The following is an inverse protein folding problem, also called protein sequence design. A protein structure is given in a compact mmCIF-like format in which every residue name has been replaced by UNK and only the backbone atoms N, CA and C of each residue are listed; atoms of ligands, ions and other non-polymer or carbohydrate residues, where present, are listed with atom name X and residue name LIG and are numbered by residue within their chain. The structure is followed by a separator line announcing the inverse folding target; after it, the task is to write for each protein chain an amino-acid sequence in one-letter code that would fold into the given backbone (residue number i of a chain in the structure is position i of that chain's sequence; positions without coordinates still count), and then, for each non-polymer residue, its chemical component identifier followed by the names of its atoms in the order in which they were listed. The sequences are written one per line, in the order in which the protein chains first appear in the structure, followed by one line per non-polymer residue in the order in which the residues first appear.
data_IF_628006183322
#
_entry.id   IF_628006183322
#
_cell.length_a   1.000
_cell.length_b   1.000
_cell.length_c   1.000
_cell.angle_alpha   90.00
_cell.angle_beta   90.00
_cell.angle_gamma   90.00
#
_symmetry.space_group_name_H-M   'P 1'
#
loop_
_entity.id
_entity.type
_entity.pdbx_description
1 polymer ?
#
# COMPACT_ATOMS: atom_id res chain seq x y z
N UNK A 1 63.21 -8.70 -38.61
CA UNK A 1 63.27 -7.83 -37.00
C UNK A 1 61.98 -6.54 -37.38
N UNK A 2 61.73 -5.84 -38.77
CA UNK A 2 61.19 -5.02 -38.75
C UNK A 2 59.79 -5.54 -38.34
N UNK A 3 58.97 -7.11 -38.65
CA UNK A 3 57.76 -7.39 -38.62
C UNK A 3 56.95 -7.14 -37.54
N UNK A 4 57.97 -7.44 -36.72
CA UNK A 4 57.75 -7.14 -35.18
C UNK A 4 57.46 -6.36 -34.52
N UNK A 5 58.20 -4.92 -35.15
CA UNK A 5 58.38 -3.50 -34.42
C UNK A 5 56.61 -2.90 -34.74
N UNK A 6 56.12 -3.20 -36.41
CA UNK A 6 55.35 -3.19 -37.03
C UNK A 6 53.88 -3.66 -36.07
N UNK A 7 54.06 -5.00 -35.71
CA UNK A 7 52.67 -5.80 -35.27
C UNK A 7 52.51 -5.07 -33.73
N UNK A 8 53.53 -4.26 -33.00
CA UNK A 8 53.69 -3.91 -31.69
C UNK A 8 52.95 -2.85 -31.55
N UNK A 9 53.32 -1.56 -32.77
CA UNK A 9 53.04 -0.55 -33.15
C UNK A 9 51.19 -0.92 -33.22
N UNK A 10 50.99 -1.54 -34.35
CA UNK A 10 49.04 -1.94 -34.54
C UNK A 10 48.65 -2.28 -33.49
N UNK A 11 49.02 -3.12 -32.24
CA UNK A 11 48.90 -3.73 -31.12
C UNK A 11 48.24 -2.38 -30.29
N UNK A 12 49.34 -1.21 -30.18
CA UNK A 12 49.27 -0.14 -29.44
C UNK A 12 48.39 1.12 -29.83
N UNK A 13 47.45 1.11 -30.88
CA UNK A 13 47.02 1.89 -31.83
C UNK A 13 45.50 1.66 -31.54
N UNK A 14 45.24 0.14 -31.89
CA UNK A 14 44.02 -0.44 -31.49
C UNK A 14 43.57 -0.67 -30.03
N UNK A 15 44.71 -0.87 -29.39
CA UNK A 15 44.27 -0.72 -27.64
C UNK A 15 43.92 0.84 -27.43
N UNK A 16 44.39 1.76 -28.17
CA UNK A 16 44.45 3.05 -28.21
C UNK A 16 42.71 3.18 -28.06
N UNK A 17 42.52 2.75 -29.25
CA UNK A 17 40.78 3.37 -30.07
C UNK A 17 39.82 2.59 -29.39
N UNK A 18 40.50 1.48 -28.69
CA UNK A 18 39.00 0.57 -27.78
C UNK A 18 39.12 1.25 -26.52
N UNK A 19 40.11 1.81 -25.89
CA UNK A 19 39.89 2.78 -24.72
C UNK A 19 39.22 3.92 -24.73
N UNK A 20 39.24 4.82 -25.79
CA UNK A 20 38.97 5.86 -26.61
C UNK A 20 37.50 5.04 -26.89
N UNK A 21 36.85 4.31 -27.17
CA UNK A 21 35.22 3.58 -27.57
C UNK A 21 34.61 3.02 -25.86
N UNK A 22 35.89 2.56 -25.15
CA UNK A 22 35.12 2.70 -24.30
C UNK A 22 34.94 3.60 -23.11
N UNK A 23 35.83 4.69 -22.85
CA UNK A 23 35.57 6.09 -22.55
C UNK A 23 34.11 6.63 -22.94
N UNK A 24 33.90 6.53 -24.43
CA UNK A 24 32.81 7.08 -25.02
C UNK A 24 31.41 6.46 -24.04
N UNK A 25 31.53 5.30 -24.58
CA UNK A 25 30.47 3.96 -23.69
C UNK A 25 30.42 4.24 -22.25
N UNK A 26 31.17 4.56 -21.87
CA UNK A 26 30.74 5.07 -19.99
C UNK A 26 30.42 6.33 -20.08
N UNK A 27 31.15 7.24 -20.99
CA UNK A 27 30.59 8.46 -20.88
C UNK A 27 28.61 8.57 -21.05
N UNK A 28 28.37 7.62 -21.87
CA UNK A 28 26.92 7.46 -22.79
C UNK A 28 26.05 6.82 -21.51
N UNK A 29 26.62 5.52 -20.99
CA UNK A 29 26.00 5.21 -20.19
C UNK A 29 25.90 5.67 -18.52
N UNK A 30 26.79 7.37 -18.44
CA UNK A 30 26.44 7.68 -17.27
C UNK A 30 25.41 8.97 -17.51
N UNK A 31 25.19 9.83 -18.34
CA UNK A 31 24.03 10.20 -18.67
C UNK A 31 22.79 9.30 -18.93
N UNK A 32 23.11 8.38 -19.35
CA UNK A 32 21.33 7.58 -19.22
C UNK A 32 21.20 7.40 -17.98
N UNK A 33 22.05 6.55 -17.16
CA UNK A 33 21.50 6.34 -15.81
C UNK A 33 21.97 7.37 -15.18
N UNK A 34 22.32 8.58 -15.13
CA UNK A 34 21.86 10.01 -14.67
C UNK A 34 20.45 10.57 -14.63
N UNK A 35 19.72 10.62 -15.93
CA UNK A 35 18.26 11.05 -16.48
C UNK A 35 17.54 9.86 -15.58
N UNK A 36 18.05 8.73 -15.70
CA UNK A 36 16.71 7.14 -15.29
C UNK A 36 16.68 7.45 -13.54
N UNK A 37 17.89 7.76 -12.83
CA UNK A 37 18.00 8.00 -11.90
C UNK A 37 17.41 9.08 -11.56
N UNK A 38 17.00 10.41 -11.96
CA UNK A 38 16.23 11.39 -11.65
C UNK A 38 14.88 11.25 -11.62
N UNK A 39 14.68 11.14 -12.44
CA UNK A 39 13.27 10.43 -13.07
C UNK A 39 12.70 9.53 -12.34
N UNK A 40 13.21 8.70 -11.76
CA UNK A 40 12.83 7.58 -10.82
C UNK A 40 12.89 8.30 -9.46
N UNK A 41 13.52 8.56 -9.29
CA UNK A 41 13.36 9.83 -7.59
C UNK A 41 12.49 10.80 -8.00
N UNK A 42 12.12 11.59 -8.92
CA UNK A 42 10.67 12.15 -8.81
C UNK A 42 9.36 11.66 -9.10
N UNK A 43 9.87 10.17 -9.95
CA UNK A 43 8.44 9.56 -9.78
C UNK A 43 8.10 8.94 -8.51
N UNK A 44 9.06 7.90 -7.57
CA UNK A 44 8.78 7.80 -6.36
C UNK A 44 8.13 8.99 -5.25
N UNK A 45 9.10 10.07 -5.54
CA UNK A 45 8.48 11.15 -4.85
C UNK A 45 7.41 11.61 -4.95
N UNK A 46 6.62 11.57 -6.04
CA UNK A 46 5.35 12.39 -6.42
C UNK A 46 4.52 10.76 -5.74
N UNK A 47 4.41 9.55 -6.03
CA UNK A 47 3.74 8.52 -5.40
C UNK A 47 4.30 8.94 -3.91
N UNK A 48 5.16 8.97 -2.95
CA UNK A 48 4.77 8.87 -1.74
C UNK A 48 4.01 10.12 -1.55
N UNK A 49 3.96 11.25 -2.01
CA UNK A 49 3.00 12.42 -1.33
C UNK A 49 1.64 12.19 -2.06
N UNK A 50 1.32 11.26 -2.77
CA UNK A 50 -0.12 10.90 -3.40
C UNK A 50 -0.38 9.68 -1.76
N UNK A 51 0.34 8.74 -1.91
CA UNK A 51 0.06 8.31 -0.34
C UNK A 51 -0.48 8.76 1.09
N UNK A 52 0.84 9.67 1.35
CA UNK A 52 0.76 10.89 2.22
C UNK A 52 -1.11 11.58 2.26
N UNK A 53 -1.23 11.88 1.27
CA UNK A 53 -2.55 12.50 0.81
C UNK A 53 -3.52 12.26 1.70
N UNK A 54 -3.33 10.71 0.39
CA UNK A 54 -4.63 9.53 1.01
C UNK A 54 -4.76 8.89 2.10
N UNK A 55 -3.32 9.30 2.98
CA UNK A 55 -3.77 8.20 4.11
C UNK A 55 -4.14 9.25 5.05
N UNK A 56 -3.53 10.96 5.13
CA UNK A 56 -3.93 11.83 6.26
C UNK A 56 -5.61 12.38 5.97
N UNK A 57 -6.25 12.10 4.23
CA UNK A 57 -7.72 12.03 4.31
C UNK A 57 -8.38 11.09 4.92
N UNK A 58 -8.02 9.89 5.41
CA UNK A 58 -8.17 8.77 5.57
C UNK A 58 -8.17 8.72 7.26
N UNK A 59 -6.95 9.42 7.66
CA UNK A 59 -7.07 9.91 8.92
C UNK A 59 -8.40 10.51 9.65
N UNK A 60 -8.51 11.40 8.47
CA UNK A 60 -9.31 12.45 8.90
C UNK A 60 -10.92 12.30 9.14
N UNK A 61 -11.03 11.59 8.27
CA UNK A 61 -12.63 10.42 7.98
C UNK A 61 -12.52 9.64 9.06
N UNK A 62 -11.41 8.90 10.10
CA UNK A 62 -11.09 8.06 10.90
C UNK A 62 -11.74 8.95 12.04
N UNK A 63 -10.88 9.87 12.16
CA UNK A 63 -11.57 11.30 13.73
C UNK A 63 -12.70 11.88 13.34
N UNK A 64 -13.38 11.80 12.44
CA UNK A 64 -14.60 12.21 12.45
C UNK A 64 -15.65 11.38 12.55
N UNK A 65 -15.37 10.08 12.38
CA UNK A 65 -15.83 8.50 12.66
C UNK A 65 -16.10 8.43 14.44
N UNK A 66 -14.72 8.65 14.92
CA UNK A 66 -14.60 8.35 16.22
C UNK A 66 -15.54 9.81 16.72
N UNK A 67 -15.24 10.69 15.98
CA UNK A 67 -16.06 11.88 16.80
C UNK A 67 -17.38 11.98 17.59
N UNK A 68 -18.15 11.56 16.24
CA UNK A 68 -19.62 11.17 15.67
C UNK A 68 -19.78 9.94 16.78
N UNK A 69 -19.03 8.76 16.67
CA UNK A 69 -19.38 7.50 17.75
C UNK A 69 -19.13 8.10 19.01
N UNK A 70 -18.25 8.66 19.43
CA UNK A 70 -18.32 9.22 20.68
C UNK A 70 -19.23 10.14 21.03
N UNK A 71 -19.81 10.58 20.34
CA UNK A 71 -20.95 11.09 21.09
C UNK A 71 -22.60 10.67 21.18
N UNK A 72 -22.28 8.95 21.01
CA UNK A 72 -23.57 8.05 20.89
C UNK A 72 -23.49 7.76 22.19
N UNK A 73 -24.39 8.68 22.63
CA UNK A 73 -23.87 8.22 24.39
C UNK A 73 -25.34 7.87 24.88
N UNK A 74 -25.72 6.87 26.26
CA UNK A 74 -26.42 6.16 26.74
C UNK A 74 -27.90 7.34 26.74
N UNK A 75 -27.58 8.90 27.08
CA UNK A 75 -28.56 9.57 27.19
C UNK A 75 -29.09 10.41 25.77
N UNK A 76 -28.24 10.45 24.66
CA UNK A 76 -28.81 10.26 22.91
C UNK A 76 -29.31 9.63 22.73
N UNK A 77 -29.08 8.57 23.43
CA UNK A 77 -30.28 7.29 22.85
C UNK A 77 -31.50 7.59 24.01
N UNK A 78 -31.77 7.90 24.85
CA UNK A 78 -32.75 8.07 25.89
C UNK A 78 -33.64 9.48 24.86
N UNK A 79 -32.85 10.35 24.72
CA UNK A 79 -33.39 11.25 23.99
C UNK A 79 -34.19 11.32 22.79
N UNK A 80 -33.61 10.08 21.86
CA UNK A 80 -34.19 9.95 20.66
C UNK A 80 -35.18 8.64 20.83
N UNK A 81 -35.86 8.56 22.48
CA UNK A 81 -36.94 7.47 22.66
C UNK A 81 -36.59 6.22 22.48
N UNK A 82 -34.95 5.39 22.50
CA UNK A 82 -34.92 4.25 22.26
C UNK A 82 -34.78 3.99 24.37
N UNK A 83 -35.56 2.95 24.86
CA UNK A 83 -35.84 2.57 26.48
C UNK A 83 -35.00 1.55 26.24
N UNK A 84 -34.35 1.77 27.06
CA UNK A 84 -33.45 0.37 28.21
C UNK A 84 -34.30 -0.38 28.33
N UNK A 85 -33.69 -1.91 27.42
CA UNK A 85 -34.63 -3.26 27.34
C UNK A 85 -34.58 -3.60 29.49
N UNK A 86 -34.92 -3.45 30.21
CA UNK A 86 -35.13 -4.63 31.04
C UNK A 86 -35.48 -5.81 30.90
N UNK A 87 -34.19 -6.64 30.59
CA UNK A 87 -34.18 -7.76 30.60
C UNK A 87 -34.80 -8.67 32.07
N UNK A 88 -36.20 -8.51 31.96
CA UNK A 88 -37.02 -9.73 32.08
C UNK A 88 -37.49 -10.32 30.70
N UNK A 89 -36.86 -11.46 30.55
CA UNK A 89 -36.98 -12.58 28.84
C UNK A 89 -38.42 -12.54 29.45
N UNK A 90 -39.71 -12.25 28.32
CA UNK A 90 -40.87 -12.66 29.03
C UNK A 90 -41.02 -13.78 28.06
N UNK A 91 -40.62 -15.07 28.21
CA UNK A 91 -40.64 -16.11 27.43
C UNK A 91 -42.21 -16.63 27.42
N UNK A 92 -42.49 -16.32 25.91
CA UNK A 92 -43.93 -17.15 26.10
C UNK A 92 -43.81 -18.61 25.84
N UNK A 93 -44.36 -19.37 26.62
CA UNK A 93 -44.41 -20.45 26.80
C UNK A 93 -45.36 -20.78 26.29
N UNK A 94 -45.94 -21.47 25.31
CA UNK A 94 -47.13 -22.15 24.69
C UNK A 94 -47.66 -23.35 25.65
N UNK A 95 -48.60 -23.35 26.31
CA UNK A 95 -49.05 -24.17 27.14
C UNK A 95 -49.56 -25.09 26.41
N UNK A 96 -49.27 -26.67 26.22
CA UNK A 96 -49.89 -27.48 25.68
C UNK A 96 -51.08 -27.95 25.78
N UNK A 97 -51.95 -27.37 25.30
CA UNK A 97 -53.52 -27.59 25.12
C UNK A 97 -53.57 -29.07 24.63
N UNK A 98 -53.45 -29.91 24.76
CA UNK A 98 -53.27 -31.13 24.17
C UNK A 98 -52.70 -32.57 24.95
N UNK A 99 -53.30 -33.60 25.28
CA UNK A 99 -52.91 -34.62 25.80
C UNK A 99 -52.14 -35.79 24.67
N UNK A 100 -50.86 -34.98 25.34
CA UNK A 100 -50.24 -35.98 23.60
C UNK A 100 -50.07 -37.61 23.92
N UNK A 101 -50.68 -37.87 22.69
CA UNK A 101 -50.66 -39.11 21.98
C UNK A 101 -49.64 -39.46 21.96
N UNK A 102 -48.40 -40.03 23.04
CA UNK A 102 -47.27 -40.78 22.89
C UNK A 102 -47.34 -42.76 22.09
N UNK A 103 -47.20 -42.81 21.38
CA UNK A 103 -46.92 -44.03 20.60
C UNK A 103 -46.16 -44.64 21.26
N UNK A 104 -46.31 -45.34 22.50
CA UNK A 104 -45.01 -46.18 23.02
C UNK A 104 -45.04 -48.19 22.09
N UNK A 105 -44.07 -48.24 21.50
CA UNK A 105 -43.91 -49.58 21.06
C UNK A 105 -42.45 -49.86 21.07
#
# INVERSE_FOLDING_TARGET
MTERIKNEIGNQKNAFWFLVIAIVVFLGLYFYFFGHTIYSVVERQTVERRIIAIESGAEEMEMNYLSEKSKITLDLAKSKGFTKITLTPKYISRTPTGKSLTLNN
#
